data_IF_783783691933
#
_entry.id   IF_783783691933
#
_cell.length_a   1.000
_cell.length_b   1.000
_cell.length_c   1.000
_cell.angle_alpha   90.00
_cell.angle_beta   90.00
_cell.angle_gamma   90.00
#
_symmetry.space_group_name_H-M   'P 1'
#
loop_
_entity.id
_entity.type
_entity.pdbx_description
1 polymer ?
#
# COMPACT_ATOMS: atom_id res chain seq x y z
N UNK A 1 5.37 -20.74 -13.53
CA UNK A 1 6.46 -19.95 -12.07
C UNK A 1 5.87 -19.54 -11.03
N UNK A 2 6.40 -19.76 -9.95
CA UNK A 2 5.90 -19.90 -8.73
C UNK A 2 6.34 -18.80 -8.35
N UNK A 3 5.47 -17.44 -7.36
CA UNK A 3 5.58 -16.36 -7.09
C UNK A 3 6.54 -16.62 -6.00
N UNK A 4 7.77 -15.83 -5.74
CA UNK A 4 8.90 -16.00 -5.05
C UNK A 4 8.80 -15.72 -3.85
N UNK A 5 7.61 -15.34 -3.16
CA UNK A 5 6.88 -14.75 -2.21
C UNK A 5 5.99 -15.62 -1.52
N UNK A 6 6.32 -16.34 -0.60
CA UNK A 6 4.74 -17.36 0.71
C UNK A 6 4.28 -16.05 1.15
N UNK A 7 3.52 -15.37 0.48
CA UNK A 7 2.32 -14.45 1.19
C UNK A 7 1.47 -15.21 2.33
N UNK A 8 1.68 -16.68 2.34
CA UNK A 8 1.35 -17.22 3.68
C UNK A 8 2.22 -17.56 4.73
N UNK A 9 3.41 -17.07 4.79
CA UNK A 9 4.46 -17.25 6.12
C UNK A 9 4.14 -15.82 6.84
N UNK A 10 3.82 -15.58 7.87
CA UNK A 10 3.42 -14.08 8.47
C UNK A 10 4.85 -13.87 8.42
N UNK A 11 5.01 -12.55 8.29
CA UNK A 11 6.20 -11.69 8.65
C UNK A 11 7.11 -12.12 9.75
N UNK A 12 8.04 -13.47 9.18
CA UNK A 12 9.00 -13.38 9.91
C UNK A 12 9.42 -12.61 10.83
N UNK A 13 9.49 -12.17 12.00
CA UNK A 13 10.09 -11.49 13.09
C UNK A 13 11.29 -11.41 13.13
N UNK A 14 12.22 -10.61 11.56
CA UNK A 14 13.10 -10.63 11.38
C UNK A 14 13.81 -9.15 12.27
N UNK A 15 14.48 -9.52 13.53
CA UNK A 15 15.28 -8.04 14.38
C UNK A 15 16.37 -7.50 13.02
N UNK A 16 16.10 -6.05 12.92
CA UNK A 16 16.20 -5.00 11.85
C UNK A 16 15.48 -4.93 10.72
N UNK A 17 14.39 -5.37 10.48
CA UNK A 17 13.43 -5.29 9.11
C UNK A 17 12.68 -3.86 9.58
N UNK A 18 12.75 -2.75 9.13
CA UNK A 18 11.98 -1.31 9.02
C UNK A 18 11.33 -1.45 7.59
N UNK A 19 10.00 -1.78 7.95
CA UNK A 19 9.10 -1.73 6.97
C UNK A 19 7.97 -0.29 6.78
N UNK A 20 7.65 0.55 5.42
CA UNK A 20 7.07 1.94 5.17
C UNK A 20 5.47 1.59 4.66
N UNK A 21 4.63 1.91 5.36
CA UNK A 21 3.67 1.21 4.71
C UNK A 21 2.44 2.55 4.11
N UNK A 22 2.09 2.62 3.04
CA UNK A 22 1.86 3.59 2.57
C UNK A 22 0.51 3.50 1.98
N UNK A 23 -0.61 4.34 2.77
CA UNK A 23 -1.85 4.56 2.10
C UNK A 23 -2.08 5.55 1.48
N UNK A 24 -2.74 5.54 0.22
CA UNK A 24 -3.10 6.66 -0.81
C UNK A 24 -4.90 6.22 -0.81
N UNK A 25 -5.39 7.45 0.13
CA UNK A 25 -6.56 7.53 -0.03
C UNK A 25 -7.33 8.80 -1.74
N UNK A 26 -8.44 9.08 -2.01
CA UNK A 26 -8.49 10.70 -2.58
C UNK A 26 -8.24 11.80 -2.30
N UNK A 27 -7.83 11.67 -0.50
CA UNK A 27 -7.85 13.56 -0.20
C UNK A 27 -6.34 13.59 0.50
N UNK A 28 -5.60 12.31 0.88
CA UNK A 28 -4.22 12.17 2.15
C UNK A 28 -3.61 10.48 1.29
N UNK A 29 -2.60 11.01 1.87
CA UNK A 29 -1.16 10.04 1.64
C UNK A 29 -0.82 9.91 3.38
N UNK A 30 -1.39 8.28 3.93
CA UNK A 30 -0.98 8.49 5.02
C UNK A 30 0.23 7.16 5.07
N UNK A 31 1.27 8.03 5.87
CA UNK A 31 2.51 6.73 5.65
C UNK A 31 3.31 6.64 6.97
N UNK A 32 3.23 5.69 7.49
CA UNK A 32 3.74 4.83 8.70
C UNK A 32 4.83 4.18 8.95
N UNK A 33 5.68 3.93 9.53
CA UNK A 33 7.29 2.99 9.78
C UNK A 33 6.63 2.30 10.95
N UNK A 34 6.84 0.74 10.59
CA UNK A 34 6.53 -0.25 11.61
C UNK A 34 7.70 -1.23 11.80
N UNK A 35 8.21 -1.45 12.97
CA UNK A 35 8.90 -2.52 13.48
C UNK A 35 8.78 -4.04 12.75
N UNK A 36 9.54 -4.77 12.75
CA UNK A 36 9.55 -5.92 12.32
C UNK A 36 8.39 -6.90 13.51
N UNK A 37 7.68 -6.50 14.10
CA UNK A 37 6.68 -6.82 15.10
C UNK A 37 5.12 -6.04 14.57
N UNK A 38 5.11 -5.60 13.62
CA UNK A 38 3.89 -4.65 13.54
C UNK A 38 3.44 -3.38 14.16
N UNK A 39 4.60 -3.26 15.38
CA UNK A 39 4.24 -2.10 15.84
C UNK A 39 4.50 -0.99 15.26
N UNK A 40 3.64 0.22 15.13
CA UNK A 40 3.51 1.72 14.61
C UNK A 40 5.02 2.20 15.37
N UNK A 41 5.74 2.60 14.46
CA UNK A 41 6.74 3.26 15.54
C UNK A 41 6.23 4.94 15.17
N UNK A 42 6.01 5.23 13.74
CA UNK A 42 5.33 6.82 13.24
C UNK A 42 4.92 7.26 12.17
N UNK A 43 3.95 7.85 12.10
CA UNK A 43 2.74 8.21 11.20
C UNK A 43 2.63 9.66 10.82
N UNK A 44 2.62 9.67 9.43
CA UNK A 44 2.53 11.17 8.85
C UNK A 44 1.07 10.87 7.86
N UNK A 45 0.85 11.96 7.90
CA UNK A 45 -0.60 12.75 7.38
C UNK A 45 -0.30 13.47 6.30
N UNK A 46 -0.47 12.85 4.92
CA UNK A 46 -0.31 14.54 4.48
C UNK A 46 -1.48 14.68 3.01
N UNK A 47 -2.35 15.85 2.98
CA UNK A 47 -3.27 16.05 1.79
C UNK A 47 -2.59 15.73 0.43
N UNK A 48 -3.06 15.09 -0.15
CA UNK A 48 -3.22 14.89 -1.59
C UNK A 48 -3.85 16.03 -2.52
N UNK A 49 -3.15 16.71 -3.05
CA UNK A 49 -2.91 18.29 -3.99
C UNK A 49 -4.21 17.86 -5.27
N UNK A 50 -5.27 18.52 -5.61
CA UNK A 50 -5.95 17.52 -6.72
C UNK A 50 -5.54 17.66 -8.00
N UNK A 51 -4.32 18.49 -8.04
CA UNK A 51 -3.21 18.53 -9.00
C UNK A 51 -2.68 16.84 -9.25
N UNK A 52 -2.53 16.10 -8.37
CA UNK A 52 -1.89 14.79 -8.72
C UNK A 52 -2.72 13.66 -8.92
N UNK A 53 -4.06 14.19 -8.84
CA UNK A 53 -5.62 13.58 -9.99
C UNK A 53 -5.54 13.14 -11.10
N UNK A 54 -5.56 12.00 -11.93
CA UNK A 54 -5.09 11.57 -12.98
C UNK A 54 -3.52 12.20 -13.41
N UNK A 55 -2.66 12.16 -12.72
CA UNK A 55 -1.21 12.38 -12.48
C UNK A 55 -0.60 11.34 -12.19
N UNK A 56 -0.04 10.49 -12.24
CA UNK A 56 0.56 9.42 -11.56
C UNK A 56 2.10 9.74 -11.22
N UNK A 57 2.92 10.39 -12.42
CA UNK A 57 4.23 11.15 -12.19
C UNK A 57 4.16 12.03 -10.75
N UNK A 58 2.96 12.86 -10.54
CA UNK A 58 2.89 13.57 -9.27
C UNK A 58 2.57 13.19 -8.06
N UNK A 59 1.58 11.90 -7.98
CA UNK A 59 1.23 11.36 -6.91
C UNK A 59 2.34 10.62 -6.92
N UNK A 60 3.56 9.90 -7.74
CA UNK A 60 4.59 9.18 -7.11
C UNK A 60 5.29 10.35 -6.30
N UNK A 61 5.80 11.31 -7.01
CA UNK A 61 6.65 12.62 -6.11
C UNK A 61 6.06 12.96 -4.84
N UNK A 62 4.73 12.91 -4.66
CA UNK A 62 3.78 13.46 -3.19
C UNK A 62 4.05 11.92 -2.09
N UNK A 63 4.28 10.67 -2.80
CA UNK A 63 4.57 9.48 -1.98
C UNK A 63 5.93 9.90 -1.41
N UNK A 64 6.74 9.91 -2.56
CA UNK A 64 8.23 9.85 -2.31
C UNK A 64 8.55 11.18 -1.16
N UNK A 65 8.05 12.49 -1.48
CA UNK A 65 8.18 13.40 -0.63
C UNK A 65 7.58 13.18 1.39
N UNK A 66 6.37 12.15 0.85
CA UNK A 66 5.78 12.25 2.24
C UNK A 66 6.58 11.09 3.44
N UNK A 67 7.15 9.78 2.70
CA UNK A 67 8.27 9.12 2.70
C UNK A 67 9.41 9.42 3.26
N UNK A 68 10.13 10.55 3.00
CA UNK A 68 11.36 11.27 2.98
C UNK A 68 11.05 12.16 4.31
N UNK A 69 9.76 13.08 4.61
CA UNK A 69 9.36 13.63 5.67
C UNK A 69 9.26 12.56 7.06
N UNK A 70 8.99 11.94 6.45
CA UNK A 70 8.69 11.04 7.84
C UNK A 70 10.33 9.94 8.33
N UNK A 71 10.84 9.99 7.38
CA UNK A 71 12.50 9.35 7.50
C UNK A 71 13.24 10.35 7.81
N UNK A 72 13.28 11.50 7.54
CA UNK A 72 13.87 12.52 8.14
C UNK A 72 13.51 13.02 9.78
N UNK A 73 12.30 12.88 9.99
CA UNK A 73 11.67 13.10 11.52
C UNK A 73 12.39 11.48 12.52
N UNK A 74 12.73 10.79 11.82
CA UNK A 74 13.22 9.30 12.83
C UNK A 74 14.66 9.99 12.56
N UNK A 75 15.27 10.85 11.50
CA UNK A 75 16.72 10.69 11.68
C UNK A 75 17.57 10.54 13.25
N UNK A 76 17.12 10.95 14.00
CA UNK A 76 17.43 11.12 15.68
C UNK A 76 17.08 10.16 16.18
N UNK A 77 15.55 9.37 15.97
CA UNK A 77 15.13 8.58 17.16
C UNK A 77 15.72 6.88 16.60
N UNK A 78 15.84 6.90 15.32
CA UNK A 78 16.32 5.57 14.93
C UNK A 78 17.61 5.80 13.90
N UNK A 79 18.53 6.36 14.50
CA UNK A 79 19.92 6.15 14.05
C UNK A 79 20.61 4.89 14.46
N UNK A 80 19.92 4.11 15.73
CA UNK A 80 20.81 2.71 15.51
C UNK A 80 20.00 1.74 14.97
N UNK A 81 18.46 1.31 14.72
CA UNK A 81 17.77 0.72 14.24
C UNK A 81 17.66 0.72 12.39
N UNK A 82 17.46 1.89 12.16
CA UNK A 82 17.24 2.01 10.33
C UNK A 82 18.58 1.86 10.22
N UNK A 83 19.80 2.32 10.68
CA UNK A 83 20.93 2.30 10.29
C UNK A 83 21.62 0.66 9.71
N UNK A 84 21.35 -0.01 10.63
CA UNK A 84 21.24 -1.81 10.53
C UNK A 84 20.11 -2.51 9.57
N UNK A 85 19.40 -1.56 9.01
CA UNK A 85 18.58 -2.08 8.55
C UNK A 85 18.84 -3.37 6.63
N UNK A 86 18.84 -4.04 7.34
CA UNK A 86 19.81 -5.08 5.76
C UNK A 86 18.74 -4.84 4.71
N UNK A 87 17.49 -3.77 4.83
CA UNK A 87 16.46 -4.09 3.31
C UNK A 87 15.60 -3.11 3.87
N UNK A 88 14.94 -2.06 3.17
CA UNK A 88 13.64 -1.29 3.40
C UNK A 88 12.93 -1.95 2.60
N UNK A 89 11.86 -2.58 2.57
CA UNK A 89 10.34 -2.50 2.06
C UNK A 89 9.23 -1.58 2.08
N UNK A 90 9.14 -0.72 1.04
CA UNK A 90 7.57 0.11 0.78
C UNK A 90 6.50 -0.45 0.59
N UNK A 91 5.43 -0.39 1.16
CA UNK A 91 4.57 -1.21 0.89
C UNK A 91 3.74 0.25 0.56
N UNK A 92 2.95 0.21 -1.03
CA UNK A 92 1.90 1.16 -1.37
C UNK A 92 0.64 0.56 -1.73
N UNK A 93 -0.14 1.10 -0.44
CA UNK A 93 -2.03 0.79 -0.58
C UNK A 93 -3.01 1.52 -1.76
N UNK A 94 -3.41 1.35 -2.77
CA UNK A 94 -4.49 2.09 -3.36
C UNK A 94 -5.48 1.78 -4.31
N UNK A 95 -6.59 2.80 -4.03
CA UNK A 95 -8.13 1.98 -4.34
C UNK A 95 -7.95 1.47 -5.98
N UNK A 96 -8.85 0.58 -6.23
CA UNK A 96 -9.16 0.06 -7.53
C UNK A 96 -8.38 -0.80 -7.98
N UNK A 97 -8.01 -1.20 -9.05
CA UNK A 97 -7.95 -2.76 -9.61
C UNK A 97 -6.39 -2.53 -9.79
N UNK A 98 -5.43 -3.34 -8.51
CA UNK A 98 -3.86 -3.47 -8.65
C UNK A 98 -3.32 -4.37 -9.36
N UNK A 99 -2.63 -4.38 -9.76
CA UNK A 99 -1.53 -5.35 -10.83
C UNK A 99 -0.39 -5.44 -9.71
N UNK A 100 -0.85 -6.48 -8.48
CA UNK A 100 0.30 -6.43 -7.91
C UNK A 100 1.72 -7.05 -8.67
N UNK A 101 1.94 -7.98 -9.20
CA UNK A 101 2.99 -8.71 -9.65
C UNK A 101 3.87 -7.57 -10.94
N UNK A 102 3.18 -6.57 -11.24
CA UNK A 102 3.81 -5.43 -12.81
C UNK A 102 3.93 -3.91 -11.66
N UNK A 103 3.56 -4.56 -10.34
CA UNK A 103 3.46 -3.09 -9.33
C UNK A 103 2.61 -1.48 -10.42
N UNK A 104 1.39 -1.91 -11.11
CA UNK A 104 0.45 -1.28 -11.78
C UNK A 104 -0.58 -1.48 -10.82
N UNK A 105 -1.38 0.28 -11.28
CA UNK A 105 -3.07 0.67 -11.23
C UNK A 105 -3.03 0.42 -12.44
N UNK A 106 -4.24 -1.21 -12.79
CA UNK A 106 -5.03 -0.92 -14.05
C UNK A 106 -5.83 -0.03 -14.24
N UNK A 107 -6.47 -0.01 -13.01
CA UNK A 107 -7.78 1.29 -12.90
C UNK A 107 -8.28 1.62 -10.91
N UNK A 108 -8.06 2.77 -11.69
CA UNK A 108 -8.61 3.57 -9.59
C UNK A 108 -9.81 4.51 -10.80
N UNK A 109 -10.66 4.85 -10.02
CA UNK A 109 -11.61 5.91 -10.31
C UNK A 109 -11.33 6.89 -9.39
N UNK A 110 -11.27 6.19 -8.13
CA UNK A 110 -10.50 7.17 -6.72
C UNK A 110 -9.38 8.41 -7.62
N UNK A 111 -8.31 7.45 -7.53
CA UNK A 111 -7.31 8.34 -8.20
C UNK A 111 -7.19 8.79 -9.63
N UNK A 112 -7.95 8.84 -10.28
CA UNK A 112 -8.21 8.86 -11.77
C UNK A 112 -6.92 8.34 -12.74
N UNK A 113 -6.64 7.30 -12.44
CA UNK A 113 -5.52 6.38 -12.91
C UNK A 113 -5.90 5.51 -13.24
N UNK A 114 -5.21 4.98 -14.25
CA UNK A 114 -5.28 4.14 -15.52
C UNK A 114 -4.03 3.70 -15.99
N UNK A 115 -4.19 2.18 -16.12
CA UNK A 115 -2.86 1.72 -16.27
C UNK A 115 -1.42 2.28 -15.97
N UNK A 116 -1.15 2.73 -14.79
CA UNK A 116 -0.48 3.69 -14.09
C UNK A 116 0.79 2.71 -13.49
N UNK A 117 2.07 2.58 -14.34
CA UNK A 117 3.26 1.65 -13.65
C UNK A 117 3.87 2.45 -11.94
N UNK A 118 2.93 3.04 -10.85
CA UNK A 118 2.79 3.97 -10.04
C UNK A 118 4.60 3.10 -9.33
N UNK A 119 4.43 1.36 -9.09
CA UNK A 119 5.69 1.05 -8.07
C UNK A 119 6.78 2.02 -8.28
N UNK A 120 7.18 1.78 -9.55
CA UNK A 120 8.23 1.99 -10.75
C UNK A 120 8.37 3.25 -10.97
N UNK A 121 6.97 4.43 -10.48
CA UNK A 121 7.44 5.79 -9.91
C UNK A 121 7.98 6.36 -9.17
N UNK A 122 6.87 5.66 -7.71
CA UNK A 122 7.73 5.79 -6.98
C UNK A 122 9.23 5.29 -6.46
N UNK A 123 9.64 4.15 -7.12
CA UNK A 123 10.83 3.93 -6.72
C UNK A 123 11.64 5.20 -7.38
N UNK A 124 11.66 5.36 -8.40
CA UNK A 124 12.36 6.41 -8.62
C UNK A 124 12.13 7.80 -8.28
N UNK A 125 10.83 8.09 -8.00
CA UNK A 125 11.15 9.51 -6.77
C UNK A 125 11.87 9.30 -6.04
N UNK A 126 11.90 8.07 -4.73
CA UNK A 126 13.05 8.03 -3.85
C UNK A 126 14.01 7.79 -4.09
N UNK A 127 14.98 7.48 -5.36
CA UNK A 127 16.08 6.94 -5.97
C UNK A 127 16.96 8.56 -6.23
N UNK A 128 15.74 9.34 -7.31
CA UNK A 128 16.28 10.57 -7.12
C UNK A 128 16.42 11.72 -6.21
N UNK A 129 15.72 11.57 -5.01
CA UNK A 129 15.78 12.34 -3.63
C UNK A 129 16.77 11.69 -2.79
N UNK A 130 17.28 10.50 -3.01
CA UNK A 130 18.20 9.45 -2.14
C UNK A 130 19.38 10.47 -1.89
N UNK A 131 20.09 11.37 -2.69
CA UNK A 131 21.10 12.07 -3.10
C UNK A 131 21.94 12.29 -1.75
N UNK A 132 20.98 12.36 -0.41
CA UNK A 132 21.76 12.73 0.96
C UNK A 132 21.09 12.16 2.30
N UNK A 133 20.25 10.69 2.00
CA UNK A 133 19.69 10.29 2.98
C UNK A 133 20.86 8.51 2.76
N UNK A 134 21.76 8.42 3.58
CA UNK A 134 22.23 6.48 4.19
C UNK A 134 21.50 6.03 4.02
N UNK A 135 20.19 6.22 4.35
CA UNK A 135 19.68 4.40 4.97
C UNK A 135 18.87 3.79 3.34
N UNK A 136 19.21 4.79 2.42
CA UNK A 136 18.03 4.52 1.11
C UNK A 136 18.84 3.88 -0.06
N UNK A 137 20.21 3.48 0.24
CA UNK A 137 21.31 3.23 -0.30
C UNK A 137 21.36 1.76 -0.41
N UNK A 138 20.73 0.86 0.25
CA UNK A 138 20.37 -0.68 -0.07
C UNK A 138 19.13 -1.02 -0.40
N UNK A 139 18.96 -1.72 -1.29
CA UNK A 139 17.98 -1.89 -2.35
C UNK A 139 16.83 -1.85 -2.13
N UNK A 140 16.55 -0.65 -2.58
CA UNK A 140 14.63 -0.34 -2.06
C UNK A 140 13.80 -0.58 -3.31
N UNK A 141 13.09 -1.68 -2.10
CA UNK A 141 12.15 -3.01 -3.00
C UNK A 141 10.61 -1.52 -2.75
N UNK A 142 9.73 -0.97 -3.38
CA UNK A 142 8.56 -0.80 -3.82
C UNK A 142 7.39 -1.69 -4.00
N UNK A 143 6.56 -2.44 -3.59
CA UNK A 143 5.29 -3.03 -4.07
C UNK A 143 3.88 -2.00 -3.69
N UNK A 144 3.43 -2.71 -4.32
CA UNK A 144 2.12 -2.03 -4.31
C UNK A 144 1.00 -3.45 -4.20
N UNK A 145 -0.05 -2.33 -3.96
CA UNK A 145 -1.24 -3.51 -3.00
C UNK A 145 -2.42 -2.76 -2.98
N UNK A 146 -3.62 -3.63 -3.58
CA UNK A 146 -5.39 -3.15 -3.40
C UNK A 146 -5.38 -2.86 -1.66
N UNK A 147 -6.40 -1.63 -1.74
CA UNK A 147 -6.56 -0.96 -0.18
C UNK A 147 -7.03 -2.03 0.72
N UNK A 148 -8.38 -2.47 0.10
CA UNK A 148 -9.36 -3.73 0.74
C UNK A 148 -8.61 -4.73 0.93
N UNK A 149 -7.24 -5.02 0.38
CA UNK A 149 -6.67 -6.22 0.58
C UNK A 149 -5.43 -6.30 1.59
N UNK A 150 -5.39 -5.24 2.03
CA UNK A 150 -4.04 -4.84 2.82
C UNK A 150 -5.23 -4.81 3.77
N UNK A 151 -6.97 -3.78 3.77
CA UNK A 151 -7.13 -3.93 5.36
C UNK A 151 -7.77 -5.24 5.98
N UNK A 152 -8.16 -6.29 4.82
CA UNK A 152 -8.33 -7.93 4.89
C UNK A 152 -7.24 -8.44 5.56
N UNK A 153 -6.12 -8.55 4.96
CA UNK A 153 -4.68 -8.80 6.06
C UNK A 153 -4.50 -8.41 7.23
N UNK A 154 -4.60 -6.95 7.14
CA UNK A 154 -4.51 -6.43 8.36
C UNK A 154 -5.44 -7.20 10.14
N UNK A 155 -6.45 -7.18 9.57
CA UNK A 155 -7.98 -7.39 10.11
C UNK A 155 -7.52 -8.92 10.47
N UNK A 156 -6.74 -10.10 9.35
CA UNK A 156 -6.51 -11.34 9.97
C UNK A 156 -5.77 -11.47 10.55
N UNK A 157 -4.77 -10.40 10.70
CA UNK A 157 -3.06 -10.45 11.95
C UNK A 157 -3.69 -9.92 13.05
N UNK A 158 -4.22 -9.29 13.03
CA UNK A 158 -4.25 -8.14 14.40
C UNK A 158 -5.44 -8.09 14.71
N UNK A 159 -6.50 -8.11 13.97
CA UNK A 159 -8.15 -8.02 14.37
C UNK A 159 -8.52 -8.96 14.60
N UNK A 160 -9.73 -8.59 14.52
CA UNK A 160 -10.93 -9.88 14.87
C UNK A 160 -11.28 -11.17 13.98
N UNK A 161 -10.56 -10.71 12.35
CA UNK A 161 -11.02 -11.50 11.28
C UNK A 161 -10.39 -13.17 11.35
N UNK A 162 -10.57 -13.38 11.02
CA UNK A 162 -9.74 -15.34 10.85
C UNK A 162 -9.27 -15.47 9.52
N UNK A 163 -8.67 -16.76 9.18
CA UNK A 163 -7.26 -16.58 7.35
C UNK A 163 -8.91 -16.98 6.67
N UNK A 164 -9.95 -17.31 6.87
CA UNK A 164 -10.69 -16.83 5.91
C UNK A 164 -12.20 -15.63 6.21
N UNK A 165 -11.74 -14.75 5.34
CA UNK A 165 -12.70 -13.58 5.37
C UNK A 165 -12.98 -12.84 4.32
N UNK A 166 -14.62 -12.49 4.18
CA UNK A 166 -15.22 -11.29 3.07
C UNK A 166 -14.71 -9.93 4.23
N UNK A 167 -13.80 -9.18 4.00
CA UNK A 167 -13.76 -7.66 4.24
C UNK A 167 -14.12 -6.66 3.61
N UNK A 168 -14.71 -6.01 3.93
CA UNK A 168 -16.03 -5.07 3.50
C UNK A 168 -15.63 -3.48 4.48
N UNK A 169 -15.17 -2.64 3.39
CA UNK A 169 -15.47 -1.33 3.39
C UNK A 169 -16.33 -0.63 3.07
N UNK A 170 -17.37 0.17 3.48
CA UNK A 170 -18.44 1.03 3.47
C UNK A 170 -18.02 3.01 3.76
N UNK A 171 -17.52 3.43 2.30
CA UNK A 171 -17.47 4.67 2.57
C UNK A 171 -18.38 5.48 1.47
N UNK A 172 -17.85 6.72 1.01
CA UNK A 172 -18.28 6.82 -0.35
C UNK A 172 -18.17 6.41 -1.88
N UNK A 173 -17.47 5.07 -1.15
CA UNK A 173 -17.30 3.58 -2.46
C UNK A 173 -16.90 2.69 -1.53
N UNK A 174 -17.70 1.84 -2.02
CA UNK A 174 -18.12 0.21 -1.53
C UNK A 174 -16.63 -0.44 -2.01
N UNK A 175 -15.24 -0.79 -1.12
CA UNK A 175 -14.47 -2.23 -1.31
C UNK A 175 -14.56 -2.87 -0.72
N UNK A 176 -13.76 -4.23 -1.02
CA UNK A 176 -13.93 -5.31 -0.56
C UNK A 176 -12.57 -6.08 -0.84
N UNK A 177 -12.38 -7.19 -0.07
CA UNK A 177 -11.34 -7.77 -0.47
C UNK A 177 -11.72 -9.62 0.31
N UNK A 178 -11.50 -10.32 0.00
CA UNK A 178 -11.22 -12.02 0.39
C UNK A 178 -10.26 -12.54 0.38
N UNK A 179 -10.09 -12.87 1.22
CA UNK A 179 -9.12 -14.31 1.99
C UNK A 179 -9.13 -15.46 2.20
N UNK A 180 -8.81 -16.47 1.58
CA UNK A 180 -8.26 -17.84 1.95
C UNK A 180 -7.31 -18.34 2.09
N UNK A 181 -7.77 -19.18 3.67
CA UNK A 181 -6.22 -19.84 4.11
C UNK A 181 -5.20 -18.61 4.82
N UNK A 182 -5.91 -17.62 4.73
CA UNK A 182 -5.06 -16.25 5.57
C UNK A 182 -4.23 -15.35 4.18
N UNK A 183 -4.43 -16.10 2.60
CA UNK A 183 -3.83 -15.24 1.66
C UNK A 183 -5.16 -14.39 0.68
N UNK A 184 -4.76 -13.26 0.25
CA UNK A 184 -5.82 -12.79 -0.77
C UNK A 184 -6.13 -12.97 -2.06
N UNK A 185 -7.39 -13.31 -2.16
CA UNK A 185 -8.00 -13.86 -3.44
C UNK A 185 -7.84 -12.33 -4.40
N UNK A 186 -6.73 -12.43 -5.35
CA UNK A 186 -6.39 -11.68 -6.47
C UNK A 186 -7.52 -11.52 -7.85
N UNK A 187 -7.32 -12.44 -8.55
CA UNK A 187 -8.12 -12.29 -9.64
C UNK A 187 -7.77 -11.59 -10.19
N UNK A 188 -6.60 -11.21 -10.69
CA UNK A 188 -6.01 -10.35 -11.58
C UNK A 188 -6.21 -9.43 -11.21
N UNK A 189 -6.46 -9.22 -9.77
CA UNK A 189 -6.64 -7.31 -9.30
C UNK A 189 -8.27 -6.89 -9.55
N UNK A 190 -9.04 -7.98 -9.92
CA UNK A 190 -10.80 -8.31 -9.87
C UNK A 190 -11.68 -8.20 -8.67
N UNK A 191 -10.77 -9.62 -7.93
CA UNK A 191 -11.50 -9.84 -6.69
C UNK A 191 -11.60 -9.19 -5.60
N UNK A 192 -12.99 -9.36 -5.41
CA UNK A 192 -13.57 -8.34 -4.34
C UNK A 192 -14.22 -7.14 -4.94
N UNK A 193 -13.90 -6.62 -6.27
CA UNK A 193 -14.41 -5.43 -6.57
C UNK A 193 -16.43 -5.13 -6.55
N UNK A 194 -16.88 -5.46 -5.49
CA UNK A 194 -18.53 -5.74 -5.08
C UNK A 194 -18.83 -4.41 -5.59
N UNK A 195 -18.20 -3.34 -4.87
CA UNK A 195 -18.71 -1.69 -5.57
C UNK A 195 -18.83 -1.55 -6.74
N UNK A 196 -18.62 -2.47 -7.48
CA UNK A 196 -19.02 -2.03 -9.21
C UNK A 196 -20.29 -3.40 -9.60
N UNK A 197 -20.81 -3.86 -8.81
CA UNK A 197 -22.29 -4.71 -9.35
C UNK A 197 -23.12 -3.34 -9.22
N UNK A 198 -23.77 -3.64 -10.40
CA UNK A 198 -25.56 -3.03 -10.66
C UNK A 198 -26.08 -4.04 -9.67
N UNK A 199 -26.98 -2.88 -9.07
CA UNK A 199 -27.88 -3.71 -8.09
C UNK A 199 -29.00 -2.94 -8.61
N UNK A 200 -30.41 -3.60 -8.94
CA UNK A 200 -31.63 -3.10 -9.95
C UNK A 200 -32.39 -2.15 -8.49
N UNK A 201 -33.05 -1.23 -9.07
CA UNK A 201 -33.33 -0.31 -8.31
C UNK A 201 -34.54 -0.92 -7.56
N UNK A 202 -34.92 -1.31 -6.34
CA UNK A 202 -35.90 -1.87 -6.01
C UNK A 202 -37.55 -1.22 -6.49
N UNK A 203 -37.53 0.15 -6.76
CA UNK A 203 -38.61 0.53 -7.46
C UNK A 203 -38.31 0.50 -8.65
N UNK A 204 -38.17 -0.50 -9.37
CA UNK A 204 -37.57 -0.75 -11.00
C UNK A 204 -38.72 -1.14 -11.22
N UNK A 205 -40.16 -1.47 -11.30
CA UNK A 205 -40.84 -1.54 -12.13
C UNK A 205 -40.91 -2.13 -13.70
N UNK A 206 -40.46 -3.19 -14.01
CA UNK A 206 -39.72 -3.35 -15.28
C UNK A 206 -40.91 -3.11 -16.54
#
# INVERSE_FOLDING_TARGET
MGCPVDLAEPFRREEGVVAIGVDVSADAVTTVVADGRGSVISSVERPVPRQCRADADRLAQEIGSAIQSLCAGLADDLSGEVSGAAALVVGVSVPGVVDEDEGRVRRSETLGLQDAPLASLVRRSLSSQASGSPGLSGGLEVRLYQDAGCGAWAESQWGAAGRNCLYLEVGERISSAVLLGGAPVLGEGWAGQVGRILVPDPDWSG
#
